data_IF_020427607060
#
_entry.id   IF_020427607060
#
_cell.length_a   1.000
_cell.length_b   1.000
_cell.length_c   1.000
_cell.angle_alpha   90.00
_cell.angle_beta   90.00
_cell.angle_gamma   90.00
#
_symmetry.space_group_name_H-M   'P 1'
#
loop_
_entity.id
_entity.type
_entity.pdbx_description
1 polymer ?
#
# COMPACT_ATOMS: atom_id res chain seq x y z
N UNK A 1 -19.07 -31.80 -7.38
CA UNK A 1 -19.17 -31.42 -5.40
C UNK A 1 -20.96 -30.44 -5.76
N UNK A 2 -21.17 -30.89 -4.18
CA UNK A 2 -22.26 -30.08 -3.71
C UNK A 2 -21.89 -28.52 -3.69
N UNK A 3 -22.89 -27.69 -3.93
CA UNK A 3 -23.10 -26.26 -3.85
C UNK A 3 -24.28 -25.40 -2.99
N UNK A 4 -23.63 -24.60 -2.79
CA UNK A 4 -24.74 -23.92 -1.85
C UNK A 4 -25.71 -22.57 -2.45
N UNK A 5 -26.79 -23.00 -2.46
CA UNK A 5 -27.60 -22.21 -3.44
C UNK A 5 -28.17 -20.44 -2.73
N UNK A 6 -28.26 -20.53 -1.78
CA UNK A 6 -28.58 -19.54 -0.78
C UNK A 6 -28.05 -19.77 0.18
N UNK A 7 -27.51 -18.18 0.97
CA UNK A 7 -27.56 -18.25 2.22
C UNK A 7 -28.42 -16.75 2.48
N UNK A 8 -29.19 -16.54 3.95
CA UNK A 8 -30.43 -16.02 4.40
C UNK A 8 -29.82 -15.61 5.72
N UNK A 9 -30.44 -14.69 6.37
CA UNK A 9 -30.59 -14.58 7.74
C UNK A 9 -31.79 -15.49 8.57
N UNK A 10 -31.81 -15.93 9.40
CA UNK A 10 -32.16 -16.96 9.62
C UNK A 10 -32.72 -16.23 11.75
N UNK A 11 -33.12 -15.76 12.12
CA UNK A 11 -33.25 -15.34 13.46
C UNK A 11 -31.97 -14.53 13.77
N UNK A 12 -31.23 -15.17 14.54
CA UNK A 12 -30.20 -14.74 15.13
C UNK A 12 -29.18 -15.00 14.14
N UNK A 13 -29.03 -16.43 13.32
CA UNK A 13 -27.78 -16.67 12.62
C UNK A 13 -28.14 -16.51 11.04
N UNK A 14 -27.77 -17.64 10.41
CA UNK A 14 -28.06 -17.88 8.79
C UNK A 14 -28.74 -19.19 8.48
N UNK A 15 -29.57 -19.42 7.66
CA UNK A 15 -30.33 -20.48 7.04
C UNK A 15 -29.18 -20.40 5.79
N UNK A 16 -28.39 -21.89 5.79
CA UNK A 16 -27.83 -22.15 4.44
C UNK A 16 -28.62 -23.38 3.70
N UNK A 17 -28.97 -22.95 2.61
CA UNK A 17 -29.36 -23.72 1.43
C UNK A 17 -28.83 -24.42 0.46
N UNK A 18 -28.45 -25.64 -0.43
CA UNK A 18 -27.98 -26.09 -1.40
C UNK A 18 -29.12 -27.03 -2.25
N UNK A 19 -28.61 -27.25 -3.11
CA UNK A 19 -29.37 -28.68 -3.81
C UNK A 19 -28.96 -30.07 -3.40
N UNK A 20 -30.27 -30.66 -3.77
CA UNK A 20 -29.69 -32.36 -4.10
C UNK A 20 -29.08 -32.34 -4.69
N UNK A 21 -28.01 -33.44 -4.03
CA UNK A 21 -27.28 -34.60 -5.04
C UNK A 21 -27.74 -36.05 -5.08
N UNK A 22 -27.70 -36.25 -6.35
CA UNK A 22 -28.03 -38.02 -6.55
C UNK A 22 -27.26 -38.95 -5.69
N UNK A 23 -27.55 -39.69 -5.05
CA UNK A 23 -26.93 -40.59 -4.51
C UNK A 23 -26.38 -39.87 -2.86
N UNK A 24 -26.25 -39.07 -2.65
CA UNK A 24 -26.08 -38.56 -1.62
C UNK A 24 -27.14 -38.55 -0.38
N UNK A 25 -26.89 -39.52 0.55
CA UNK A 25 -27.71 -39.92 1.64
C UNK A 25 -27.48 -38.70 2.58
N UNK A 26 -26.67 -38.01 2.90
CA UNK A 26 -26.45 -36.81 3.63
C UNK A 26 -25.71 -35.64 3.35
N UNK A 27 -25.33 -35.05 3.90
CA UNK A 27 -24.10 -33.65 3.53
C UNK A 27 -23.65 -32.89 5.02
N UNK A 28 -22.26 -33.10 4.64
CA UNK A 28 -21.15 -32.69 5.83
C UNK A 28 -20.93 -30.83 5.51
N UNK A 29 -21.56 -29.91 6.49
CA UNK A 29 -21.26 -28.37 5.86
C UNK A 29 -20.32 -27.97 6.91
N UNK A 30 -19.77 -27.39 6.59
CA UNK A 30 -18.39 -26.92 6.72
C UNK A 30 -18.31 -25.05 6.32
N UNK A 31 -17.70 -24.42 7.53
CA UNK A 31 -17.86 -23.24 7.51
C UNK A 31 -16.34 -22.73 8.24
N UNK A 32 -16.45 -21.40 7.53
CA UNK A 32 -15.04 -20.92 7.98
C UNK A 32 -15.37 -18.82 7.71
N UNK A 33 -14.80 -18.65 8.36
CA UNK A 33 -14.42 -16.55 8.67
C UNK A 33 -13.09 -16.33 7.95
N UNK A 34 -13.35 -14.76 7.38
CA UNK A 34 -12.14 -14.72 6.62
C UNK A 34 -10.77 -15.01 7.44
N UNK A 35 -10.76 -15.10 8.77
CA UNK A 35 -9.48 -15.49 9.27
C UNK A 35 -8.96 -16.42 9.95
N UNK A 36 -10.27 -17.58 9.63
CA UNK A 36 -10.10 -19.35 9.87
C UNK A 36 -9.74 -19.77 8.53
N UNK A 37 -9.45 -21.96 9.07
CA UNK A 37 -9.60 -22.48 8.24
C UNK A 37 -10.99 -22.96 8.07
N UNK A 38 -11.59 -23.87 7.08
CA UNK A 38 -12.60 -24.77 7.04
C UNK A 38 -12.46 -25.49 8.24
N UNK A 39 -13.84 -25.09 9.33
CA UNK A 39 -13.92 -26.23 10.45
C UNK A 39 -15.73 -26.84 9.98
N UNK A 40 -15.82 -28.20 10.06
CA UNK A 40 -17.00 -28.80 10.10
C UNK A 40 -18.54 -27.98 11.05
N UNK A 41 -19.42 -28.09 10.67
CA UNK A 41 -20.34 -27.24 11.31
C UNK A 41 -21.13 -28.26 11.46
N UNK A 42 -22.06 -29.05 10.60
CA UNK A 42 -23.08 -30.02 11.12
C UNK A 42 -22.69 -30.84 9.68
N UNK A 43 -23.64 -32.38 10.12
CA UNK A 43 -23.92 -33.61 8.80
C UNK A 43 -25.64 -33.27 9.21
N UNK A 44 -26.01 -33.07 7.57
CA UNK A 44 -27.66 -33.14 8.00
C UNK A 44 -27.80 -34.31 6.76
N UNK A 45 -28.33 -35.27 7.31
CA UNK A 45 -28.77 -36.86 7.12
C UNK A 45 -30.20 -36.50 6.13
N UNK A 46 -30.77 -35.39 6.26
CA UNK A 46 -32.11 -34.97 5.82
C UNK A 46 -32.11 -33.56 5.28
N UNK A 47 -32.95 -33.47 3.87
CA UNK A 47 -33.23 -32.15 3.74
C UNK A 47 -32.02 -31.80 2.92
N UNK A 48 -31.73 -30.49 2.89
CA UNK A 48 -30.95 -29.44 1.96
C UNK A 48 -31.06 -27.93 2.48
N UNK A 49 -31.00 -28.04 3.76
CA UNK A 49 -30.97 -26.89 4.38
C UNK A 49 -30.39 -27.05 5.84
N UNK A 50 -29.44 -26.22 6.39
CA UNK A 50 -29.43 -25.51 7.88
C UNK A 50 -29.21 -24.96 8.79
N UNK A 51 -29.60 -24.60 9.53
CA UNK A 51 -29.38 -23.07 10.50
C UNK A 51 -28.33 -23.05 11.46
N UNK A 52 -27.81 -22.43 10.60
CA UNK A 52 -25.70 -22.03 11.48
C UNK A 52 -26.47 -20.98 13.08
N UNK A 53 -26.94 -21.04 13.81
CA UNK A 53 -27.22 -20.32 14.87
C UNK A 53 -26.61 -19.67 15.68
N UNK A 54 -24.93 -20.03 15.54
CA UNK A 54 -23.85 -19.80 15.93
C UNK A 54 -22.87 -18.59 14.94
N UNK A 55 -23.40 -18.38 14.22
CA UNK A 55 -23.23 -17.50 13.20
C UNK A 55 -23.50 -16.12 13.66
N UNK A 56 -22.69 -15.30 14.41
CA UNK A 56 -22.95 -13.90 14.97
C UNK A 56 -23.14 -13.01 14.01
N UNK A 57 -24.54 -11.51 14.14
CA UNK A 57 -23.90 -10.44 13.46
C UNK A 57 -22.69 -9.77 13.23
N UNK A 58 -22.38 -9.28 12.25
CA UNK A 58 -21.51 -8.25 11.82
C UNK A 58 -19.58 -9.14 11.36
N UNK A 59 -19.92 -10.59 11.86
CA UNK A 59 -19.18 -11.77 11.35
C UNK A 59 -19.36 -11.86 9.62
N UNK A 60 -18.31 -12.40 9.20
CA UNK A 60 -18.18 -12.65 7.56
C UNK A 60 -18.19 -14.35 7.31
N UNK A 61 -19.22 -14.76 6.87
CA UNK A 61 -18.88 -16.44 6.90
C UNK A 61 -18.73 -16.92 5.53
N UNK A 62 -18.29 -17.69 5.33
CA UNK A 62 -18.41 -18.85 4.11
C UNK A 62 -18.69 -20.14 4.29
N UNK A 63 -19.30 -20.80 3.74
CA UNK A 63 -20.02 -21.99 3.37
C UNK A 63 -20.11 -22.87 2.49
N UNK A 64 -19.69 -24.81 2.56
CA UNK A 64 -19.40 -24.96 1.64
C UNK A 64 -19.78 -26.94 2.00
N UNK A 65 -19.78 -27.73 1.74
CA UNK A 65 -20.42 -28.98 2.19
C UNK A 65 -19.72 -30.50 0.54
N UNK A 66 -19.93 -31.24 1.30
CA UNK A 66 -19.29 -32.40 1.21
C UNK A 66 -20.66 -33.46 1.29
N UNK A 67 -20.61 -34.38 -0.12
CA UNK A 67 -21.69 -35.44 0.30
C UNK A 67 -21.45 -36.74 1.11
N UNK A 68 -22.18 -37.83 1.99
CA UNK A 68 -21.79 -38.33 2.63
C UNK A 68 -22.80 -39.79 1.97
N UNK A 69 -22.22 -40.70 2.07
CA UNK A 69 -22.95 -42.34 1.58
C UNK A 69 -24.15 -42.61 3.14
N UNK A 70 -24.94 -43.57 2.94
CA UNK A 70 -25.46 -43.98 4.02
C UNK A 70 -24.27 -44.59 5.36
N UNK A 71 -23.14 -44.57 4.97
CA UNK A 71 -22.48 -44.70 6.39
C UNK A 71 -21.85 -43.60 6.93
N UNK A 72 -21.69 -42.59 6.43
CA UNK A 72 -21.55 -41.33 7.26
C UNK A 72 -20.12 -40.87 6.13
N UNK A 73 -19.89 -41.72 5.59
CA UNK A 73 -18.20 -41.32 4.58
C UNK A 73 -18.16 -40.48 3.39
N UNK A 74 -17.46 -40.01 3.38
CA UNK A 74 -17.27 -38.44 2.22
C UNK A 74 -17.19 -39.34 1.39
N UNK A 75 -18.24 -39.09 0.00
CA UNK A 75 -18.10 -39.44 -1.34
C UNK A 75 -17.92 -38.22 -2.45
N UNK A 76 -18.13 -36.82 -2.00
CA UNK A 76 -17.62 -36.06 -2.98
C UNK A 76 -16.64 -35.18 -2.12
N UNK A 77 -15.49 -34.15 -3.31
CA UNK A 77 -14.73 -33.41 -3.23
C UNK A 77 -15.88 -32.07 -2.84
N UNK A 78 -14.77 -30.77 -2.22
CA UNK A 78 -16.12 -29.42 -1.84
C UNK A 78 -15.78 -28.74 -2.70
N UNK A 79 -16.03 -27.25 -3.19
CA UNK A 79 -15.93 -26.19 -3.23
C UNK A 79 -15.24 -25.64 -2.72
N UNK A 80 -13.83 -25.15 -3.35
CA UNK A 80 -13.09 -24.26 -2.81
C UNK A 80 -12.93 -22.94 -2.62
N UNK A 81 -13.46 -22.36 -4.16
CA UNK A 81 -13.44 -20.85 -4.12
C UNK A 81 -15.12 -20.49 -3.98
N UNK A 82 -15.26 -20.45 -2.51
CA UNK A 82 -16.69 -20.36 -2.14
C UNK A 82 -16.51 -18.76 -2.03
N UNK A 83 -18.22 -18.34 -2.48
CA UNK A 83 -17.95 -16.78 -1.49
C UNK A 83 -18.87 -16.50 -0.43
N UNK A 84 -18.35 -15.30 0.34
CA UNK A 84 -18.50 -14.83 1.63
C UNK A 84 -19.93 -14.03 1.65
N UNK A 85 -20.91 -14.12 2.66
CA UNK A 85 -21.93 -13.88 3.35
C UNK A 85 -21.84 -12.86 4.91
N UNK A 86 -22.39 -11.95 4.32
CA UNK A 86 -22.83 -10.55 5.80
C UNK A 86 -24.09 -10.70 5.95
N UNK A 87 -24.54 -10.95 7.20
CA UNK A 87 -25.48 -10.62 7.59
C UNK A 87 -26.61 -11.41 7.07
N UNK A 88 -26.35 -12.40 5.94
CA UNK A 88 -26.95 -13.78 5.56
C UNK A 88 -27.46 -13.11 3.97
N UNK A 89 -26.89 -12.43 3.83
CA UNK A 89 -26.66 -11.76 2.60
C UNK A 89 -25.25 -11.97 1.73
N UNK A 90 -25.10 -11.99 0.44
CA UNK A 90 -23.73 -11.81 -0.05
C UNK A 90 -22.76 -10.34 0.11
N UNK A 91 -21.30 -10.11 0.94
CA UNK A 91 -20.79 -9.60 1.27
C UNK A 91 -20.54 -8.89 -0.18
N UNK A 92 -20.97 -7.84 0.35
CA UNK A 92 -20.84 -6.69 -1.07
C UNK A 92 -20.18 -4.84 0.15
N UNK A 93 -19.20 -4.14 -1.16
CA UNK A 93 -18.90 -3.00 -0.74
C UNK A 93 -17.38 -3.32 0.72
N UNK A 94 -17.92 -2.28 1.83
CA UNK A 94 -16.79 -2.31 2.50
C UNK A 94 -17.24 -2.90 3.80
N UNK A 95 -16.58 -3.64 4.82
CA UNK A 95 -17.73 -4.64 5.61
C UNK A 95 -15.78 -4.31 6.68
N UNK A 96 -16.02 -3.99 7.93
CA UNK A 96 -14.96 -4.11 8.84
C UNK A 96 -15.08 -5.06 10.05
N UNK A 97 -14.25 -6.17 9.88
CA UNK A 97 -14.18 -7.56 10.99
C UNK A 97 -13.08 -7.36 11.62
N UNK A 98 -12.82 -7.11 12.90
CA UNK A 98 -11.70 -7.19 14.20
C UNK A 98 -11.02 -5.81 13.85
N UNK A 99 -11.56 -4.68 13.39
CA UNK A 99 -10.66 -3.28 13.32
C UNK A 99 -10.19 -4.03 11.66
N UNK A 100 -9.80 -4.99 10.99
CA UNK A 100 -9.78 -4.46 9.63
C UNK A 100 -10.98 -4.65 8.59
N UNK A 101 -10.74 -3.66 7.68
CA UNK A 101 -11.46 -3.44 6.81
C UNK A 101 -10.98 -4.20 5.29
N UNK A 102 -12.18 -5.04 5.09
CA UNK A 102 -12.16 -5.92 3.73
C UNK A 102 -13.00 -5.06 2.23
N UNK A 103 -12.88 -5.25 1.31
CA UNK A 103 -13.60 -4.93 0.50
C UNK A 103 -14.52 -6.39 -0.90
N UNK A 104 -15.83 -6.13 -0.85
CA UNK A 104 -16.40 -7.21 -0.92
C UNK A 104 -17.23 -6.72 -2.48
N UNK A 105 -17.24 -7.75 -3.74
CA UNK A 105 -18.07 -7.76 -4.75
C UNK A 105 -19.03 -9.34 -4.52
N UNK A 106 -19.84 -9.21 -4.21
CA UNK A 106 -20.96 -10.60 -4.84
C UNK A 106 -20.40 -11.97 -4.15
N UNK A 107 -19.83 -11.23 -2.90
CA UNK A 107 -19.08 -12.04 -1.92
C UNK A 107 -17.76 -12.54 -2.45
N UNK A 108 -17.08 -12.07 -3.14
CA UNK A 108 -16.15 -12.28 -2.91
C UNK A 108 -14.70 -10.80 -2.60
N UNK A 109 -13.61 -11.50 -2.53
CA UNK A 109 -12.43 -9.98 -2.68
C UNK A 109 -12.63 -9.07 -3.21
N UNK A 110 -12.89 -7.48 -3.31
CA UNK A 110 -12.07 -6.78 -4.57
C UNK A 110 -10.84 -6.54 -4.01
N UNK A 111 -9.83 -6.63 -5.09
CA UNK A 111 -8.32 -6.54 -4.83
C UNK A 111 -7.88 -5.65 -5.86
N UNK A 112 -6.41 -5.03 -5.95
CA UNK A 112 -6.13 -4.37 -6.16
C UNK A 112 -6.16 -2.90 -6.59
N UNK A 113 -6.42 -1.85 -7.38
CA UNK A 113 -7.33 -0.51 -7.43
C UNK A 113 -8.26 -0.62 -7.46
N UNK A 114 -8.84 0.21 -6.39
CA UNK A 114 -10.28 0.30 -6.44
C UNK A 114 -10.36 2.34 -6.27
N UNK A 115 -11.58 2.96 -6.99
CA UNK A 115 -11.71 4.32 -6.78
C UNK A 115 -13.10 4.42 -5.88
N UNK A 116 -12.86 4.69 -4.81
CA UNK A 116 -14.16 4.81 -4.19
C UNK A 116 -14.44 6.46 -3.18
N UNK A 117 -15.67 7.07 -3.87
CA UNK A 117 -15.70 8.54 -3.74
C UNK A 117 -14.58 8.90 -3.98
N UNK A 118 -14.16 9.21 -5.05
CA UNK A 118 -13.16 10.31 -5.81
C UNK A 118 -12.31 9.76 -5.42
N UNK A 119 -11.04 8.81 -4.16
CA UNK A 119 -10.20 8.48 -3.85
C UNK A 119 -9.97 7.01 -4.27
N UNK A 120 -8.10 7.04 -4.35
CA UNK A 120 -7.44 5.44 -5.08
C UNK A 120 -7.22 5.28 -3.47
N UNK A 121 -7.99 3.49 -4.12
CA UNK A 121 -7.49 2.67 -2.78
C UNK A 121 -6.42 1.48 -3.29
N UNK A 122 -5.72 0.87 -2.77
CA UNK A 122 -4.99 -0.59 -2.96
C UNK A 122 -5.95 -1.83 -2.09
N UNK A 123 -5.71 -2.50 -2.84
CA UNK A 123 -6.75 -3.91 -1.73
C UNK A 123 -5.56 -5.16 -2.23
N UNK A 124 -5.00 -5.50 -1.00
CA UNK A 124 -4.19 -6.75 -1.19
C UNK A 124 -5.38 -8.24 -1.86
N UNK A 125 -4.50 -8.92 -1.82
CA UNK A 125 -5.28 -10.49 -2.52
C UNK A 125 -6.48 -11.10 -1.22
N UNK A 126 -5.78 -10.57 0.16
CA UNK A 126 -7.08 -10.65 0.81
C UNK A 126 -8.38 -9.43 1.15
N UNK A 127 -8.51 -8.83 0.11
CA UNK A 127 -9.36 -7.83 0.45
C UNK A 127 -9.34 -6.46 1.34
N UNK A 128 -7.99 -6.62 1.59
CA UNK A 128 -7.57 -5.47 3.20
C UNK A 128 -6.64 -4.61 2.20
N UNK A 129 -7.05 -3.05 2.71
CA UNK A 129 -6.72 -1.95 2.16
C UNK A 129 -5.49 -2.51 2.84
N UNK A 130 -4.50 -1.74 1.89
CA UNK A 130 -3.19 -1.57 2.11
C UNK A 130 -2.56 0.05 2.34
N UNK A 131 -1.94 0.18 3.44
CA UNK A 131 -1.52 1.27 4.01
C UNK A 131 0.43 1.66 4.01
N UNK A 132 0.51 2.85 4.35
CA UNK A 132 1.85 3.26 4.36
C UNK A 132 2.86 2.74 3.95
N UNK A 133 2.75 2.48 2.58
CA UNK A 133 3.94 1.84 1.99
C UNK A 133 3.46 1.80 0.24
N UNK A 134 4.53 1.60 -0.74
CA UNK A 134 4.62 1.55 -1.92
C UNK A 134 3.37 0.66 -1.98
N UNK A 135 2.38 0.37 -3.35
CA UNK A 135 1.57 -0.16 -3.65
C UNK A 135 1.69 -0.36 -5.58
N UNK A 136 1.06 -1.45 -6.24
CA UNK A 136 1.10 -1.37 -6.87
C UNK A 136 1.74 -2.32 -7.98
N UNK A 137 2.02 -2.23 -9.38
CA UNK A 137 3.09 -2.88 -10.45
C UNK A 137 3.36 -1.99 -11.52
N UNK A 138 4.43 -2.51 -12.41
CA UNK A 138 5.18 -1.83 -13.33
C UNK A 138 3.64 -1.44 -14.53
N UNK A 139 3.04 -2.50 -14.74
CA UNK A 139 1.91 -2.64 -15.49
C UNK A 139 0.99 -1.65 -15.12
N UNK A 140 0.29 -1.62 -13.49
CA UNK A 140 -0.46 -0.73 -13.11
C UNK A 140 0.36 0.56 -12.62
N UNK A 141 1.13 0.60 -12.46
CA UNK A 141 1.62 2.21 -11.59
C UNK A 141 1.96 1.84 -10.42
N UNK A 142 2.85 2.69 -9.79
CA UNK A 142 3.43 2.28 -8.49
C UNK A 142 2.94 3.90 -7.71
N UNK A 143 2.33 3.80 -6.65
CA UNK A 143 1.55 4.79 -5.71
C UNK A 143 1.91 4.80 -4.42
N UNK A 144 2.13 5.43 -3.32
CA UNK A 144 2.26 5.29 -2.21
C UNK A 144 0.65 5.72 -1.46
N UNK A 145 -0.09 4.43 -0.67
CA UNK A 145 -1.07 4.34 -0.12
C UNK A 145 -0.38 4.93 1.40
N UNK A 146 -1.06 6.34 1.98
CA UNK A 146 -1.13 6.94 3.11
C UNK A 146 -1.04 6.07 4.24
N UNK A 147 -1.64 6.54 5.62
CA UNK A 147 -1.99 6.18 6.92
C UNK A 147 -3.52 6.04 7.11
N UNK A 148 -4.29 6.14 6.26
CA UNK A 148 -5.60 6.02 5.97
C UNK A 148 -6.00 5.02 4.45
N UNK A 149 -4.78 4.43 3.64
CA UNK A 149 -4.86 3.76 2.55
C UNK A 149 -5.48 4.31 1.12
N UNK A 150 -5.27 5.89 1.89
CA UNK A 150 -5.55 6.53 -0.06
C UNK A 150 -4.27 6.60 -0.27
N UNK A 151 -4.29 6.46 -1.59
CA UNK A 151 -2.91 6.23 -2.89
C UNK A 151 -2.86 8.04 -2.98
N UNK A 152 -1.39 8.46 -3.36
CA UNK A 152 -1.29 9.49 -3.84
C UNK A 152 -1.04 9.54 -5.23
N UNK A 153 -2.04 10.73 -5.42
CA UNK A 153 -2.19 10.85 -6.88
C UNK A 153 -1.28 12.05 -7.40
N UNK A 154 -0.57 12.67 -6.81
CA UNK A 154 0.99 13.62 -7.40
C UNK A 154 1.56 13.35 -8.00
N UNK A 155 2.26 13.72 -8.85
CA UNK A 155 2.66 13.32 -10.07
C UNK A 155 4.48 13.27 -9.56
N UNK A 156 5.15 13.84 -8.84
CA UNK A 156 6.03 13.48 -7.91
C UNK A 156 6.18 12.37 -7.36
N UNK A 157 5.21 12.56 -5.72
CA UNK A 157 5.03 11.55 -5.70
C UNK A 157 4.87 9.94 -6.43
N UNK A 158 4.42 9.77 -7.53
CA UNK A 158 4.36 8.61 -8.19
C UNK A 158 5.41 8.15 -8.85
N UNK A 159 6.25 9.56 -9.40
CA UNK A 159 7.64 9.40 -9.93
C UNK A 159 8.76 8.84 -8.83
N UNK A 160 8.54 9.29 -7.69
CA UNK A 160 9.40 8.67 -6.29
C UNK A 160 9.05 7.16 -6.32
N UNK A 161 7.51 6.89 -5.88
CA UNK A 161 7.35 5.41 -5.83
C UNK A 161 7.95 4.61 -7.15
N UNK A 162 7.83 4.93 -8.24
CA UNK A 162 8.24 4.06 -9.25
C UNK A 162 9.71 4.46 -9.30
N UNK A 163 10.44 5.15 -8.91
CA UNK A 163 11.58 5.43 -8.97
C UNK A 163 12.34 4.32 -7.67
N UNK A 164 11.49 4.05 -6.41
CA UNK A 164 12.13 3.50 -5.77
C UNK A 164 11.95 2.21 -5.96
N UNK A 165 10.91 1.70 -6.15
CA UNK A 165 10.82 0.28 -6.91
C UNK A 165 11.12 -0.55 -7.86
N UNK A 166 11.92 0.90 -8.93
CA UNK A 166 12.88 0.45 -10.53
C UNK A 166 14.04 -0.02 -9.83
N UNK A 167 14.64 1.67 -9.40
CA UNK A 167 16.14 1.18 -9.57
C UNK A 167 16.58 1.19 -7.67
N UNK A 168 15.78 1.03 -7.03
CA UNK A 168 16.06 1.09 -5.47
C UNK A 168 16.47 -0.43 -4.91
N UNK A 169 17.41 -0.93 -4.43
CA UNK A 169 17.63 -2.48 -3.57
C UNK A 169 17.29 -2.27 -1.90
N UNK A 170 16.91 -3.53 -1.65
CA UNK A 170 16.08 -3.60 -0.29
C UNK A 170 15.14 -4.10 -0.33
N UNK A 171 14.96 -4.92 1.12
CA UNK A 171 13.44 -5.39 1.14
C UNK A 171 12.50 -4.21 2.02
N UNK A 172 13.09 -3.25 2.90
CA UNK A 172 12.10 -2.10 3.71
C UNK A 172 12.52 -1.06 2.62
N UNK A 173 11.50 0.11 2.97
CA UNK A 173 11.22 1.45 1.99
C UNK A 173 12.74 1.99 2.84
N UNK A 174 13.33 2.26 3.93
CA UNK A 174 14.08 2.40 4.33
C UNK A 174 15.41 2.01 3.47
N UNK A 175 15.34 0.64 3.87
CA UNK A 175 16.73 0.01 2.87
C UNK A 175 16.77 1.12 1.21
N UNK A 176 15.56 1.15 0.54
CA UNK A 176 15.42 1.19 -1.02
C UNK A 176 15.40 3.39 -0.87
N UNK A 177 15.41 3.52 0.42
CA UNK A 177 15.63 5.01 0.68
C UNK A 177 17.23 5.42 0.56
N UNK A 178 17.83 4.19 1.27
CA UNK A 178 19.46 4.76 1.25
C UNK A 178 19.95 3.79 -0.01
N UNK A 179 19.19 2.80 -0.99
CA UNK A 179 20.05 2.75 -2.47
C UNK A 179 19.46 3.63 -3.17
N UNK A 180 18.50 4.61 -2.76
CA UNK A 180 18.37 5.89 -4.19
C UNK A 180 18.65 6.73 -3.68
N UNK A 181 19.30 7.30 -2.78
CA UNK A 181 20.14 8.23 -2.41
C UNK A 181 21.63 8.16 -2.98
N UNK A 182 22.22 6.94 -2.91
CA UNK A 182 23.63 6.36 -3.86
C UNK A 182 23.18 6.22 -5.37
N UNK A 183 22.04 5.21 -5.91
CA UNK A 183 21.54 5.34 -6.66
C UNK A 183 21.58 6.93 -7.87
N UNK A 184 20.74 7.90 -7.16
CA UNK A 184 20.89 9.09 -7.60
C UNK A 184 22.43 9.81 -8.06
N UNK A 185 22.69 10.29 -7.00
CA UNK A 185 24.25 10.50 -6.50
C UNK A 185 25.35 9.54 -7.69
N UNK A 186 25.17 8.47 -7.97
CA UNK A 186 25.97 7.99 -9.15
C UNK A 186 25.88 7.99 -10.83
N UNK A 187 24.23 7.86 -10.60
CA UNK A 187 23.78 7.90 -12.20
C UNK A 187 22.90 8.63 -12.84
N UNK A 188 22.57 9.96 -11.76
CA UNK A 188 22.16 10.63 -12.53
C UNK A 188 23.08 12.13 -12.83
N UNK A 189 23.72 12.91 -13.81
CA UNK A 189 24.48 13.64 -14.00
C UNK A 189 23.81 15.22 -13.72
N UNK A 190 24.85 15.89 -13.02
CA UNK A 190 24.63 17.12 -12.22
C UNK A 190 24.66 17.98 -13.61
N UNK A 191 23.69 19.20 -14.16
CA UNK A 191 23.40 19.86 -15.13
C UNK A 191 22.97 21.19 -14.46
N UNK A 192 23.90 21.93 -14.48
CA UNK A 192 23.89 23.63 -14.13
C UNK A 192 22.62 24.01 -14.80
N UNK A 193 21.80 24.31 -14.06
CA UNK A 193 20.92 25.82 -14.70
C UNK A 193 20.85 27.04 -13.54
N UNK A 194 19.57 27.82 -14.09
CA UNK A 194 19.93 28.93 -13.34
C UNK A 194 18.47 28.89 -13.25
N UNK A 195 17.36 28.43 -12.35
CA UNK A 195 16.79 28.66 -12.13
C UNK A 195 16.02 27.87 -10.75
N UNK A 196 16.46 28.98 -9.81
CA UNK A 196 16.47 29.07 -8.24
C UNK A 196 15.11 28.89 -7.90
N UNK A 197 14.71 27.60 -7.01
CA UNK A 197 13.26 27.29 -6.84
C UNK A 197 13.08 29.01 -5.31
N UNK A 198 11.92 30.09 -5.12
CA UNK A 198 11.60 30.81 -4.55
C UNK A 198 10.66 30.62 -3.55
N UNK A 199 9.70 29.86 -3.59
CA UNK A 199 8.44 29.15 -2.65
C UNK A 199 8.70 27.85 -3.14
N UNK A 200 7.97 27.22 -1.93
CA UNK A 200 7.15 25.40 -1.92
C UNK A 200 6.59 25.20 -3.06
N UNK A 201 5.94 25.95 -3.78
CA UNK A 201 5.06 25.75 -4.74
C UNK A 201 5.88 25.71 -6.06
N UNK A 202 7.40 25.67 -5.95
CA UNK A 202 8.28 25.51 -7.26
C UNK A 202 8.74 23.95 -7.03
N UNK A 203 9.04 23.73 -5.74
CA UNK A 203 9.69 22.48 -6.10
C UNK A 203 9.04 21.31 -6.53
N UNK A 204 7.63 20.93 -6.75
CA UNK A 204 7.12 19.80 -7.32
C UNK A 204 7.51 19.38 -8.96
N UNK A 205 7.05 20.59 -9.57
CA UNK A 205 8.46 21.02 -10.69
C UNK A 205 9.59 20.33 -11.21
N UNK A 206 10.11 20.45 -10.13
CA UNK A 206 11.84 20.34 -10.08
C UNK A 206 12.21 18.81 -9.55
N UNK A 207 11.50 18.18 -8.68
CA UNK A 207 11.69 16.98 -8.76
C UNK A 207 10.62 16.04 -9.60
N UNK A 208 9.60 16.54 -10.53
CA UNK A 208 9.30 15.55 -11.76
C UNK A 208 10.68 15.50 -13.28
N UNK A 209 11.13 17.14 -12.99
CA UNK A 209 12.06 17.14 -13.84
C UNK A 209 13.00 16.14 -13.19
N UNK A 210 13.68 16.28 -12.11
CA UNK A 210 14.59 15.11 -12.12
C UNK A 210 14.44 13.42 -12.46
N UNK A 211 13.01 13.38 -11.86
CA UNK A 211 13.18 11.87 -11.81
C UNK A 211 12.82 11.37 -13.83
N UNK A 212 12.23 12.11 -14.30
CA UNK A 212 11.98 12.31 -15.77
C UNK A 212 13.09 12.31 -16.76
N UNK A 213 14.26 13.29 -16.63
CA UNK A 213 15.17 13.76 -17.28
C UNK A 213 16.56 13.15 -16.92
N UNK A 214 16.38 12.50 -15.68
CA UNK A 214 17.79 11.93 -14.72
C UNK A 214 19.00 12.62 -14.82
N UNK A 215 18.29 13.85 -14.73
CA UNK A 215 20.14 14.90 -14.51
C UNK A 215 19.00 15.98 -13.89
N UNK A 216 20.17 17.01 -13.47
CA UNK A 216 19.66 18.38 -13.18
C UNK A 216 20.38 18.81 -11.88
N UNK A 217 20.25 19.93 -11.04
CA UNK A 217 20.96 20.99 -10.41
C UNK A 217 20.45 20.02 -9.02
N UNK A 218 21.54 20.93 -7.92
CA UNK A 218 20.98 20.70 -6.31
C UNK A 218 19.29 20.83 -5.99
N UNK A 219 18.93 21.90 -6.24
CA UNK A 219 17.62 21.97 -6.01
C UNK A 219 16.18 21.07 -6.98
N UNK A 220 17.01 20.30 -7.86
CA UNK A 220 16.41 19.08 -8.37
C UNK A 220 16.46 17.84 -7.34
N UNK A 221 17.74 17.66 -7.14
CA UNK A 221 18.18 16.51 -6.34
C UNK A 221 17.80 16.56 -5.19
N UNK A 222 17.69 17.86 -4.64
CA UNK A 222 16.76 17.92 -3.11
C UNK A 222 15.83 17.56 -3.27
N UNK A 223 14.41 18.50 -4.36
CA UNK A 223 13.30 17.96 -4.25
C UNK A 223 12.48 16.40 -4.60
N UNK A 224 13.50 15.74 -5.50
CA UNK A 224 12.95 14.59 -6.05
C UNK A 224 13.81 13.29 -4.77
N UNK A 225 14.25 14.00 -3.96
CA UNK A 225 15.04 13.08 -2.75
C UNK A 225 13.86 13.52 -1.55
N UNK A 226 13.67 14.65 -1.31
CA UNK A 226 12.73 14.87 -0.19
C UNK A 226 11.23 13.81 -0.78
N UNK A 227 10.94 13.71 -1.96
CA UNK A 227 9.85 12.75 -2.20
C UNK A 227 10.11 11.42 -1.84
N UNK A 228 11.26 10.76 -2.07
CA UNK A 228 11.57 9.64 -1.77
C UNK A 228 11.71 9.62 -0.57
N UNK A 229 12.19 10.14 0.47
CA UNK A 229 12.03 10.15 2.24
C UNK A 229 10.82 10.40 2.46
N UNK A 230 9.96 10.99 2.07
CA UNK A 230 8.45 11.25 2.22
C UNK A 230 7.54 9.68 2.11
N UNK A 231 7.84 8.73 0.86
CA UNK A 231 7.17 7.82 1.07
C UNK A 231 8.25 7.12 1.12
N UNK A 232 9.53 6.89 1.80
CA UNK A 232 9.81 6.24 2.70
C UNK A 232 9.42 5.82 4.44
N UNK A 233 8.34 7.00 4.41
CA UNK A 233 8.10 7.28 5.54
C UNK A 233 8.23 7.97 6.90
N UNK A 234 9.31 8.97 6.16
CA UNK A 234 9.67 9.94 6.96
C UNK A 234 9.46 11.61 6.61
N UNK A 235 9.56 12.61 7.96
CA UNK A 235 9.29 13.72 7.63
C UNK A 235 10.24 14.24 6.59
N UNK A 236 10.26 15.32 5.96
CA UNK A 236 11.08 15.54 4.86
C UNK A 236 11.18 16.24 4.55
N UNK A 237 11.80 18.00 4.54
CA UNK A 237 11.88 18.87 3.64
C UNK A 237 13.22 19.55 2.98
N UNK A 238 12.54 20.17 1.94
CA UNK A 238 13.60 20.70 1.30
C UNK A 238 14.43 22.17 1.85
N UNK A 239 15.73 22.00 1.98
CA UNK A 239 16.35 23.52 2.39
C UNK A 239 16.85 24.18 1.43
N UNK A 240 16.48 25.50 0.69
CA UNK A 240 17.03 26.28 0.16
C UNK A 240 17.63 27.37 0.67
N UNK A 241 19.27 27.62 0.27
CA UNK A 241 20.34 28.41 1.15
C UNK A 241 21.69 28.35 0.06
N UNK A 242 22.48 28.47 0.58
CA UNK A 242 23.39 28.66 -0.31
C UNK A 242 24.61 27.88 0.86
N UNK A 243 25.68 27.23 -0.28
CA UNK A 243 26.85 26.92 0.89
C UNK A 243 28.53 27.74 -0.03
N UNK A 244 28.68 27.97 0.98
CA UNK A 244 30.64 28.58 0.66
C UNK A 244 29.69 30.18 -0.31
N UNK A 245 28.54 30.99 -0.32
CA UNK A 245 28.19 32.03 -0.74
C UNK A 245 27.48 31.35 -1.92
N UNK A 246 27.48 30.45 -2.71
CA UNK A 246 26.64 29.96 -3.87
C UNK A 246 25.72 29.16 -3.71
N UNK A 247 24.36 29.51 -4.55
CA UNK A 247 23.09 29.05 -4.00
C UNK A 247 23.18 27.68 -3.92
N UNK A 248 22.46 26.91 -3.38
CA UNK A 248 22.20 25.68 -3.22
C UNK A 248 21.25 25.03 -1.69
N UNK A 249 20.52 23.73 -2.31
CA UNK A 249 19.33 22.86 -2.04
C UNK A 249 19.68 21.64 -1.63
N UNK A 250 19.02 21.47 -0.55
CA UNK A 250 19.61 20.26 -0.03
C UNK A 250 18.65 19.62 1.00
N UNK A 251 18.03 18.59 1.74
CA UNK A 251 17.30 17.56 2.31
C UNK A 251 17.27 17.88 3.62
N UNK A 252 16.31 17.82 4.96
CA UNK A 252 16.57 17.48 6.32
C UNK A 252 15.24 16.39 6.13
N UNK A 253 15.34 15.45 7.22
CA UNK A 253 14.74 14.38 7.03
C UNK A 253 14.82 13.87 8.96
N UNK A 254 13.67 14.04 9.12
CA UNK A 254 13.37 13.86 10.38
C UNK A 254 13.11 12.37 11.16
N UNK A 255 14.64 12.38 12.03
CA UNK A 255 14.85 10.97 12.58
C UNK A 255 14.96 11.21 14.14
N UNK A 256 14.04 10.28 15.04
CA UNK A 256 14.03 10.51 16.71
C UNK A 256 14.14 11.89 17.13
N UNK A 257 13.43 12.50 16.39
CA UNK A 257 13.36 14.10 16.46
C UNK A 257 14.61 15.70 16.45
N UNK A 258 15.27 14.64 15.85
CA UNK A 258 16.52 15.20 15.04
C UNK A 258 16.38 15.40 13.59
N UNK A 259 16.46 16.58 13.14
CA UNK A 259 17.15 16.76 11.41
C UNK A 259 18.22 16.73 10.72
N UNK A 260 18.13 15.25 10.21
CA UNK A 260 19.31 14.64 9.60
C UNK A 260 19.63 15.46 8.28
N UNK A 261 20.68 15.91 7.84
CA UNK A 261 21.36 16.01 6.60
C UNK A 261 21.09 15.32 5.46
N UNK A 262 20.27 14.98 3.75
CA UNK A 262 20.75 14.17 2.95
C UNK A 262 20.66 15.47 2.21
N UNK A 263 22.32 15.35 1.41
CA UNK A 263 22.39 15.85 0.08
C UNK A 263 23.59 15.30 -1.16
N UNK A 264 21.95 14.88 -1.96
CA UNK A 264 22.69 13.79 -3.24
C UNK A 264 23.70 14.31 -4.22
N UNK A 265 23.14 15.34 -4.38
CA UNK A 265 24.36 16.46 -4.97
C UNK A 265 25.74 16.43 -4.38
N UNK A 266 26.18 16.60 -3.57
CA UNK A 266 27.45 16.44 -2.56
C UNK A 266 28.10 15.07 -2.74
N UNK A 267 27.19 14.19 -3.34
CA UNK A 267 28.13 12.94 -3.31
C UNK A 267 28.51 12.75 -4.72
N UNK A 268 27.97 13.41 -5.77
CA UNK A 268 28.53 13.64 -7.00
C UNK A 268 30.24 13.23 -7.31
N UNK A 269 30.31 12.28 -8.25
CA UNK A 269 31.63 11.99 -8.66
C UNK A 269 32.13 13.24 -9.48
N UNK A 270 33.42 13.58 -8.68
CA UNK A 270 34.38 14.93 -9.42
C UNK A 270 34.47 15.78 -8.19
N UNK A 271 33.39 15.27 -7.10
CA UNK A 271 33.44 16.53 -5.54
C UNK A 271 34.24 15.51 -5.00
N UNK A 272 35.59 16.43 -4.65
CA UNK A 272 36.98 15.84 -4.38
C UNK A 272 37.18 15.16 -2.59
N UNK A 273 35.97 15.35 -1.70
CA UNK A 273 36.03 14.71 -0.95
C UNK A 273 35.83 12.94 -0.41
N UNK A 274 36.76 12.04 -0.81
CA UNK A 274 36.81 10.75 -0.97
C UNK A 274 35.61 9.62 -0.16
N UNK A 275 35.69 10.44 1.43
CA UNK A 275 34.75 10.02 2.79
C UNK A 275 33.41 10.63 2.81
N UNK A 276 33.24 11.46 1.98
CA UNK A 276 32.13 12.50 2.43
C UNK A 276 30.46 11.68 2.23
N UNK A 277 29.77 11.19 2.57
CA UNK A 277 28.62 10.63 2.21
C UNK A 277 27.79 11.19 3.35
N UNK A 278 27.20 12.59 2.57
CA UNK A 278 26.10 13.11 3.11
C UNK A 278 24.52 12.86 3.39
N UNK A 279 24.79 11.22 3.67
CA UNK A 279 23.19 10.51 4.22
C UNK A 279 22.92 10.54 5.68
N UNK A 280 22.15 11.00 5.96
CA UNK A 280 21.57 11.25 7.20
C UNK A 280 22.46 11.64 7.97
N UNK A 281 23.19 12.61 8.20
CA UNK A 281 24.27 13.06 8.98
C UNK A 281 23.77 15.07 9.60
N UNK A 282 23.99 14.34 10.69
CA UNK A 282 23.85 15.92 12.39
C UNK A 282 24.79 17.13 11.51
N UNK A 283 25.95 16.83 10.44
CA UNK A 283 26.68 17.73 10.34
C UNK A 283 27.03 17.91 8.62
N UNK A 284 27.17 18.78 7.63
CA UNK A 284 27.94 18.85 6.43
C UNK A 284 29.03 19.45 6.35
N UNK A 285 29.36 18.77 5.73
CA UNK A 285 31.10 19.14 5.36
C UNK A 285 31.33 20.69 5.55
N UNK A 286 30.43 21.16 4.31
CA UNK A 286 30.34 22.43 4.21
C UNK A 286 29.59 23.43 4.72
N UNK A 287 29.68 24.81 5.30
CA UNK A 287 29.30 25.45 5.88
C UNK A 287 27.51 25.86 5.24
N UNK A 288 26.54 25.69 5.64
CA UNK A 288 25.37 25.70 4.89
C UNK A 288 24.47 26.75 5.51
N UNK A 289 24.34 27.47 4.75
CA UNK A 289 23.37 29.02 5.46
C UNK A 289 21.89 28.69 4.68
N UNK A 290 21.05 28.28 5.42
CA UNK A 290 19.33 27.97 5.27
C UNK A 290 18.92 29.66 5.16
N UNK A 291 17.95 29.81 4.04
CA UNK A 291 17.44 30.61 3.94
C UNK A 291 15.84 30.25 3.97
N UNK A 292 15.00 29.04 3.22
CA UNK A 292 13.88 28.72 2.97
C UNK A 292 13.79 27.30 3.36
N UNK A 293 12.71 26.78 3.97
CA UNK A 293 12.88 25.07 4.71
C UNK A 293 11.08 25.10 4.12
N UNK A 294 11.19 24.13 3.10
CA UNK A 294 9.66 23.79 2.89
C UNK A 294 9.43 21.89 2.75
N UNK A 295 8.55 21.83 4.03
CA UNK A 295 8.28 20.53 4.30
C UNK A 295 7.12 19.64 3.34
N UNK A 296 7.31 18.43 2.78
CA UNK A 296 6.38 17.82 1.86
C UNK A 296 5.53 17.06 2.85
N UNK A 297 4.21 17.18 2.38
CA UNK A 297 3.41 16.32 3.61
C UNK A 297 2.26 15.27 2.01
N UNK A 298 1.54 14.16 2.96
CA UNK A 298 0.86 13.81 2.01
C UNK A 298 -0.67 13.55 2.39
N UNK A 299 -1.36 14.63 2.29
CA UNK A 299 -3.10 14.91 2.81
C UNK A 299 -3.55 14.34 2.01
N UNK A 300 -5.02 13.74 1.97
CA UNK A 300 -5.64 12.91 1.14
C UNK A 300 -5.62 13.01 -0.20
N UNK A 301 -4.64 12.40 -0.59
CA UNK A 301 -4.16 11.17 -1.77
C UNK A 301 -3.29 12.88 -2.51
N UNK A 302 -2.65 13.47 -2.39
CA UNK A 302 -2.17 15.00 -2.60
C UNK A 302 -0.89 15.04 -2.19
N UNK A 303 -0.04 15.36 -2.82
CA UNK A 303 1.59 15.37 -1.85
C UNK A 303 0.64 17.41 -2.01
N UNK A 304 1.72 17.75 -0.78
CA UNK A 304 1.60 19.21 -0.23
C UNK A 304 2.39 19.71 0.37
N UNK A 305 3.23 20.93 -0.03
CA UNK A 305 4.39 21.70 0.16
C UNK A 305 4.05 22.74 1.05
N UNK A 306 4.68 22.93 1.84
CA UNK A 306 4.44 24.02 2.77
C UNK A 306 6.03 24.58 3.21
#
# INVERSE_FOLDING_TARGET
>A
PPAISKVSKAGKGNLVKWKSVPKAAGYRLYRKTINTSWSRLADVCEGTSYTDTSAKKGNVYSYTLRCLDKNGNLISSYISNTKYYHNGALANGKITVNGQTYNFDKGLFRTGYQKINGKRYYYNSKGMVVKNTIVGSKREGWYYADKNGVCCESEEMRLAAEYMMTYCKGDTLDQKMKSGFLYMAKNFPYHRTYDHPKKASDLPALAIDLFKNKKGNCFRYAAAFACTARIAGYRSRVVIGDVLGSPHGWVEVLVNGEWLICDPDAQLPGYKVPDYKPYMMKKHYWTLNPHVKCEVTIENGKAVWK
#
